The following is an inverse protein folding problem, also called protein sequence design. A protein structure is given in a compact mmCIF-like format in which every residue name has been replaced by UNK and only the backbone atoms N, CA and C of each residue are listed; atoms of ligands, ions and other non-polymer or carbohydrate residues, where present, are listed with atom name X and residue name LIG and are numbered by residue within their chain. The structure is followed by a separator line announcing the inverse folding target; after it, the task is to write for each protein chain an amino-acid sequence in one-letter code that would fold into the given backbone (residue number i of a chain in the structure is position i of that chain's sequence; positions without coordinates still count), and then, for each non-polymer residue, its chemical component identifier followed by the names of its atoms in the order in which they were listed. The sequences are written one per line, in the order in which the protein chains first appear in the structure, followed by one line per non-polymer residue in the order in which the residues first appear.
data_IF_200891656682
#
_entry.id   IF_200891656682
#
_cell.length_a   1.000
_cell.length_b   1.000
_cell.length_c   1.000
_cell.angle_alpha   90.00
_cell.angle_beta   90.00
_cell.angle_gamma   90.00
#
_symmetry.space_group_name_H-M   'P 1'
#
loop_
_entity.id
_entity.type
_entity.pdbx_description
1 polymer ?
#
# COMPACT_ATOMS: atom_id res chain seq x y z
N UNK A 1 -0.90 8.51 -1.68
CA UNK A 1 0.54 9.20 -0.52
C UNK A 1 0.31 10.83 -0.56
N UNK A 2 -0.48 10.83 0.25
CA UNK A 2 -0.55 12.24 0.95
C UNK A 2 1.34 13.18 1.04
N UNK A 3 2.15 13.98 0.73
CA UNK A 3 3.13 14.53 0.92
C UNK A 3 3.24 14.81 2.41
N UNK A 4 3.38 14.66 3.46
CA UNK A 4 3.62 15.76 4.94
C UNK A 4 4.54 17.04 4.59
N UNK A 5 4.73 17.02 3.50
CA UNK A 5 5.83 18.59 3.60
C UNK A 5 4.79 19.60 2.66
N UNK A 6 3.51 19.33 2.10
CA UNK A 6 2.90 20.14 1.43
C UNK A 6 1.94 20.80 2.14
N UNK A 7 1.78 19.86 3.34
CA UNK A 7 0.23 20.47 4.74
C UNK A 7 1.28 21.20 5.23
N UNK A 8 2.85 21.64 5.19
CA UNK A 8 3.44 22.20 5.79
C UNK A 8 4.01 23.35 5.89
N UNK A 9 3.70 24.03 4.58
CA UNK A 9 3.85 25.24 3.34
C UNK A 9 3.17 26.37 3.37
N UNK A 10 2.02 26.37 4.07
CA UNK A 10 1.18 27.44 3.50
C UNK A 10 0.22 27.87 4.13
N UNK A 11 -0.06 26.89 5.76
CA UNK A 11 -1.58 27.50 6.27
C UNK A 11 -1.55 27.60 7.73
N UNK A 12 -0.56 27.26 8.42
CA UNK A 12 -0.17 26.96 9.69
C UNK A 12 0.60 27.86 10.36
N UNK A 13 0.22 28.55 11.17
CA UNK A 13 1.72 29.47 12.19
C UNK A 13 1.44 28.18 13.50
N UNK A 14 2.27 27.19 13.59
CA UNK A 14 1.92 26.36 15.03
C UNK A 14 2.60 27.07 16.14
N UNK A 15 3.41 27.82 15.90
CA UNK A 15 3.70 28.94 17.06
C UNK A 15 2.63 29.39 17.90
N UNK A 16 1.87 29.90 17.17
CA UNK A 16 0.69 30.05 18.19
C UNK A 16 -0.77 29.07 18.98
N UNK A 17 -0.44 28.05 18.36
CA UNK A 17 -1.21 26.72 18.87
C UNK A 17 -1.04 26.57 20.27
N UNK A 18 -2.16 26.14 20.91
CA UNK A 18 -2.09 25.89 22.29
C UNK A 18 -1.83 24.07 21.94
N UNK A 19 -1.17 23.77 23.12
CA UNK A 19 -0.65 22.41 23.10
C UNK A 19 -1.66 21.19 22.78
N UNK A 20 -2.75 21.30 23.63
CA UNK A 20 -4.03 20.40 23.01
C UNK A 20 -4.39 20.37 21.43
N UNK A 21 -4.48 21.27 21.02
CA UNK A 21 -4.91 21.72 19.03
C UNK A 21 -3.73 21.33 18.83
N UNK A 22 -2.27 20.88 19.31
CA UNK A 22 -1.47 20.49 18.19
C UNK A 22 -1.42 18.73 18.57
N UNK A 23 -2.00 18.52 19.62
CA UNK A 23 -2.22 16.68 20.58
C UNK A 23 -3.35 16.18 19.51
N UNK A 24 -4.45 17.17 19.45
CA UNK A 24 -5.52 16.63 18.92
C UNK A 24 -5.09 16.70 17.00
N UNK A 25 -4.97 17.32 16.28
CA UNK A 25 -4.02 18.12 14.59
C UNK A 25 -3.25 16.08 15.08
N UNK A 26 -1.83 15.94 15.66
CA UNK A 26 -1.31 14.88 15.54
C UNK A 26 -2.20 13.49 15.49
N UNK A 27 -3.31 13.34 16.59
CA UNK A 27 -3.98 12.08 16.81
C UNK A 27 -4.92 11.94 15.20
N UNK A 28 -5.00 13.53 15.01
CA UNK A 28 -6.16 12.56 13.84
C UNK A 28 -5.26 12.45 12.67
N UNK A 29 -4.22 13.37 12.39
CA UNK A 29 -3.06 13.13 11.31
C UNK A 29 -2.65 11.71 10.99
N UNK A 30 -2.27 11.38 12.44
CA UNK A 30 -1.44 9.68 12.50
C UNK A 30 -2.61 9.04 12.18
N UNK A 31 -4.26 9.30 12.39
CA UNK A 31 -4.65 8.17 11.86
C UNK A 31 -4.97 8.67 10.80
N UNK A 32 -5.11 9.61 9.87
CA UNK A 32 -4.92 9.81 8.53
C UNK A 32 -4.26 9.20 7.58
N UNK A 33 -3.07 8.92 7.73
CA UNK A 33 -1.83 8.61 7.35
C UNK A 33 -1.76 6.62 7.63
N UNK A 34 -2.42 6.42 8.42
CA UNK A 34 -2.04 4.93 9.01
C UNK A 34 -3.61 4.45 7.91
N UNK A 35 -4.79 5.20 7.53
CA UNK A 35 -5.58 5.04 6.39
C UNK A 35 -4.93 5.03 5.31
N UNK A 36 -4.66 5.91 4.91
CA UNK A 36 -4.14 6.15 3.51
C UNK A 36 -2.97 4.52 3.26
N UNK A 37 -2.13 4.04 4.73
CA UNK A 37 -1.55 3.02 4.24
C UNK A 37 -1.99 2.08 4.14
N UNK A 38 -3.30 1.68 4.85
CA UNK A 38 -3.98 0.52 4.35
C UNK A 38 -4.83 0.47 3.34
N UNK A 39 -5.19 1.53 2.80
CA UNK A 39 -6.17 1.71 1.52
C UNK A 39 -4.92 1.11 0.68
N UNK A 40 -3.71 1.74 0.48
CA UNK A 40 -2.95 1.14 -0.42
C UNK A 40 -2.32 -0.08 -0.85
N UNK A 41 -2.16 -0.48 0.78
CA UNK A 41 -1.87 -2.49 0.78
C UNK A 41 -3.31 -2.85 0.23
N UNK A 42 -4.43 -2.38 0.69
CA UNK A 42 -5.42 -3.36 0.03
C UNK A 42 -5.54 -2.99 -1.29
N UNK A 43 -5.40 -2.17 -2.26
CA UNK A 43 -5.48 -2.08 -3.30
C UNK A 43 -4.53 -2.27 -4.05
N UNK A 44 -3.50 -2.62 -3.75
CA UNK A 44 -2.61 -3.76 -3.81
C UNK A 44 -2.67 -5.07 -4.19
N UNK A 45 -3.17 -5.37 -2.95
CA UNK A 45 -3.74 -6.72 -2.95
C UNK A 45 -4.72 -6.96 -3.56
N UNK A 46 -5.89 -6.35 -3.51
CA UNK A 46 -6.68 -6.48 -4.63
C UNK A 46 -6.58 -6.58 -6.14
N UNK A 47 -5.65 -6.12 -6.94
CA UNK A 47 -5.11 -5.58 -7.90
C UNK A 47 -4.04 -6.89 -8.43
N UNK A 48 -3.15 -7.71 -7.39
CA UNK A 48 -2.55 -8.76 -7.41
C UNK A 48 -3.44 -9.96 -7.26
N UNK A 49 -4.40 -9.63 -6.70
CA UNK A 49 -5.63 -11.37 -6.65
C UNK A 49 -6.62 -10.89 -7.98
N UNK A 50 -7.03 -9.69 -8.45
CA UNK A 50 -7.35 -9.67 -9.73
C UNK A 50 -6.38 -10.35 -11.37
N UNK A 51 -5.23 -10.12 -10.96
CA UNK A 51 -4.22 -10.48 -11.75
C UNK A 51 -4.17 -12.31 -11.70
N UNK A 52 -3.87 -12.56 -10.49
CA UNK A 52 -4.25 -14.42 -10.11
C UNK A 52 -5.15 -15.00 -10.60
N UNK A 53 -6.25 -13.79 -11.13
CA UNK A 53 -7.79 -14.63 -11.15
C UNK A 53 -8.01 -14.81 -12.32
N UNK A 54 -7.39 -13.25 -13.40
CA UNK A 54 -7.08 -12.99 -14.90
C UNK A 54 -6.13 -14.04 -15.64
N UNK A 55 -4.91 -14.02 -15.07
CA UNK A 55 -4.16 -14.49 -15.39
C UNK A 55 -4.50 -16.56 -14.73
N UNK A 56 -5.22 -16.99 -15.39
CA UNK A 56 -5.81 -18.60 -15.20
C UNK A 56 -4.09 -19.43 -14.94
N UNK A 57 -3.76 -19.95 -13.96
CA UNK A 57 -2.58 -20.10 -12.91
C UNK A 57 -2.62 -21.48 -14.42
N UNK A 58 -1.14 -21.48 -14.91
CA UNK A 58 -1.33 -22.35 -16.27
C UNK A 58 -1.79 -23.65 -15.81
N UNK A 59 -2.41 -24.31 -16.94
CA UNK A 59 -2.79 -25.85 -16.21
C UNK A 59 -1.98 -26.57 -16.10
N UNK A 60 -0.59 -26.43 -16.74
CA UNK A 60 0.72 -26.74 -16.51
C UNK A 60 1.22 -26.99 -14.95
N UNK A 61 1.18 -26.09 -14.29
CA UNK A 61 1.15 -26.21 -12.82
C UNK A 61 0.27 -26.64 -11.98
N UNK A 62 -1.06 -27.12 -12.42
CA UNK A 62 -1.59 -27.77 -11.70
C UNK A 62 -1.95 -29.24 -12.48
N UNK A 63 -1.09 -29.64 -13.35
CA UNK A 63 -0.96 -30.44 -13.76
C UNK A 63 0.10 -31.52 -13.15
N UNK A 64 -0.38 -32.47 -12.19
CA UNK A 64 0.43 -33.72 -11.47
C UNK A 64 1.79 -34.21 -12.27
N UNK A 65 1.46 -34.16 -14.38
CA UNK A 65 2.66 -34.69 -14.28
C UNK A 65 3.66 -33.88 -14.85
N UNK A 66 3.50 -32.65 -15.01
CA UNK A 66 4.66 -30.62 -15.10
C UNK A 66 5.40 -31.29 -13.63
N UNK A 67 6.53 -31.36 -14.07
CA UNK A 67 7.89 -31.18 -12.89
C UNK A 67 7.80 -30.16 -13.36
N UNK A 68 7.98 -29.04 -12.65
CA UNK A 68 8.98 -27.67 -12.94
C UNK A 68 10.26 -28.34 -12.55
N UNK A 69 11.81 -28.27 -13.31
CA UNK A 69 12.75 -27.86 -13.04
C UNK A 69 13.48 -26.72 -12.55
N UNK A 70 13.90 -26.70 -11.37
CA UNK A 70 14.43 -25.34 -10.60
C UNK A 70 15.25 -24.43 -11.85
N UNK A 71 15.17 -25.29 -13.11
CA UNK A 71 16.34 -24.53 -14.16
C UNK A 71 15.25 -23.74 -14.94
N UNK A 72 13.93 -23.71 -14.95
CA UNK A 72 12.73 -22.87 -15.86
C UNK A 72 12.40 -21.53 -15.46
N UNK A 73 12.90 -21.18 -14.14
CA UNK A 73 12.80 -20.11 -13.15
C UNK A 73 13.56 -18.64 -13.93
N UNK A 74 14.86 -19.25 -14.76
CA UNK A 74 15.82 -18.15 -14.75
C UNK A 74 15.87 -17.75 -16.49
N UNK A 75 14.60 -18.24 -16.98
CA UNK A 75 14.33 -17.39 -18.21
C UNK A 75 13.58 -16.38 -18.18
N UNK A 76 13.74 -15.26 -18.19
CA UNK A 76 13.68 -13.72 -18.90
C UNK A 76 12.59 -13.50 -19.16
#
# INVERSE_FOLDING_TARGET
MIEPKKIKKGKYSWKNWKQEQVDGFRHEYASFVLFDEINQLRDKAITESEIIRVFKPSSAILNPFCRFSSRDIESQ
#
